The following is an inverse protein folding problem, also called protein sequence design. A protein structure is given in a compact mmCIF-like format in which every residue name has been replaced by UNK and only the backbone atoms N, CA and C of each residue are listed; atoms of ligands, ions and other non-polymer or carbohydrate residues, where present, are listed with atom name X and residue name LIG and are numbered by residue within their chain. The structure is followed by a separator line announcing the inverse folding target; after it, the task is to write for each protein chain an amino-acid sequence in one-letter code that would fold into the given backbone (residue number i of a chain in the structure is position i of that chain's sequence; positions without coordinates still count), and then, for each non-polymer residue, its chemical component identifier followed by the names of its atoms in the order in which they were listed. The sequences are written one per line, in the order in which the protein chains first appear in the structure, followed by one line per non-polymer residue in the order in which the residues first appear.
data_IF_456061143352
#
_entry.id   IF_456061143352
#
_cell.length_a   1.000
_cell.length_b   1.000
_cell.length_c   1.000
_cell.angle_alpha   90.00
_cell.angle_beta   90.00
_cell.angle_gamma   90.00
#
_symmetry.space_group_name_H-M   'P 1'
#
loop_
_entity.id
_entity.type
_entity.pdbx_description
1 polymer ?
#
# COMPACT_ATOMS: atom_id res chain seq x y z
N UNK A 1 -19.24 3.54 3.45
CA UNK A 1 -18.20 3.88 3.18
C UNK A 1 -17.21 4.86 3.36
N UNK A 2 -17.90 6.18 2.84
CA UNK A 2 -16.96 7.20 3.53
C UNK A 2 -16.72 7.51 4.76
N UNK A 3 -17.62 7.30 5.76
CA UNK A 3 -17.49 7.51 7.18
C UNK A 3 -16.94 6.56 7.83
N UNK A 4 -16.71 5.02 6.95
CA UNK A 4 -15.84 3.57 7.52
C UNK A 4 -14.42 4.07 6.91
N UNK A 5 -14.64 4.83 5.86
CA UNK A 5 -12.78 4.92 5.54
C UNK A 5 -12.14 5.93 6.42
N UNK A 6 -12.91 6.97 6.74
CA UNK A 6 -12.81 7.92 7.73
C UNK A 6 -12.52 7.26 8.74
N UNK A 7 -13.40 6.81 9.80
CA UNK A 7 -12.84 6.23 10.89
C UNK A 7 -11.31 5.12 10.63
N UNK A 8 -11.57 4.21 9.42
CA UNK A 8 -10.19 3.37 9.47
C UNK A 8 -8.57 4.16 9.43
N UNK A 9 -8.88 5.38 8.78
CA UNK A 9 -7.38 5.86 8.26
C UNK A 9 -7.54 6.89 9.57
N UNK A 10 -8.80 6.86 10.33
CA UNK A 10 -8.38 7.49 12.03
C UNK A 10 -7.34 6.88 12.54
N UNK A 11 -7.92 5.31 12.94
CA UNK A 11 -7.70 4.50 13.24
C UNK A 11 -5.95 4.38 13.32
N UNK A 12 -5.48 4.24 11.93
CA UNK A 12 -3.90 4.48 11.17
C UNK A 12 -3.44 5.04 11.69
N UNK A 13 -3.80 6.36 11.68
CA UNK A 13 -3.30 7.52 11.55
C UNK A 13 -2.51 7.26 13.14
N UNK A 14 -4.01 7.02 14.06
CA UNK A 14 -3.59 7.26 15.56
C UNK A 14 -2.19 6.24 16.12
N UNK A 15 -2.41 4.96 15.87
CA UNK A 15 -1.78 3.59 15.47
C UNK A 15 -0.35 4.29 14.99
N UNK A 16 -0.27 4.31 13.99
CA UNK A 16 1.57 5.41 13.61
C UNK A 16 1.94 6.12 14.17
N UNK A 17 1.00 6.79 15.05
CA UNK A 17 1.59 8.21 16.03
C UNK A 17 2.27 7.49 17.24
N UNK A 18 1.27 6.85 17.41
CA UNK A 18 1.51 5.88 19.30
C UNK A 18 3.18 4.92 18.76
N UNK A 19 3.07 4.36 17.67
CA UNK A 19 4.13 3.27 17.27
C UNK A 19 5.55 4.64 17.29
N UNK A 20 5.15 5.73 16.59
CA UNK A 20 6.52 6.74 16.69
C UNK A 20 7.08 7.37 17.92
N UNK A 21 5.99 7.38 18.58
CA UNK A 21 6.10 7.79 19.73
C UNK A 21 7.28 7.04 20.54
N UNK A 22 6.25 5.72 20.61
CA UNK A 22 7.03 4.29 21.47
C UNK A 22 8.70 3.43 20.96
N UNK A 23 8.95 4.10 19.60
CA UNK A 23 10.02 3.97 18.93
C UNK A 23 10.80 4.88 19.39
N UNK A 24 10.34 6.45 19.38
CA UNK A 24 11.35 7.39 19.96
C UNK A 24 11.62 7.48 21.40
N UNK A 25 10.78 6.63 22.33
CA UNK A 25 11.32 6.59 23.72
C UNK A 25 12.26 5.65 23.78
N UNK A 26 12.21 4.11 23.17
CA UNK A 26 13.03 2.97 23.05
C UNK A 26 14.40 3.22 22.59
N UNK A 27 14.01 4.20 21.36
CA UNK A 27 15.74 4.62 20.87
C UNK A 27 16.20 5.30 22.18
N UNK A 28 15.75 6.58 22.69
CA UNK A 28 16.60 7.28 23.75
C UNK A 28 16.70 6.18 25.05
N UNK A 29 15.92 5.68 25.70
CA UNK A 29 16.50 4.80 26.68
C UNK A 29 17.44 3.85 26.26
N UNK A 30 17.56 3.21 24.93
CA UNK A 30 18.61 2.32 24.81
C UNK A 30 20.00 2.80 24.54
N UNK A 31 19.68 4.54 23.98
CA UNK A 31 20.92 5.31 23.59
C UNK A 31 21.12 5.76 24.57
N UNK A 32 20.87 6.16 25.82
CA UNK A 32 21.32 6.67 27.41
C UNK A 32 21.90 5.41 27.93
N UNK A 33 21.28 4.19 27.85
CA UNK A 33 21.70 2.80 28.58
C UNK A 33 23.42 2.54 27.71
N UNK A 34 23.07 2.63 26.78
CA UNK A 34 24.64 2.57 25.85
C UNK A 34 25.63 3.60 26.08
N UNK A 35 25.41 4.76 26.68
CA UNK A 35 26.27 5.49 27.24
C UNK A 35 26.80 5.20 28.66
N UNK A 36 25.72 4.91 29.59
CA UNK A 36 25.81 4.60 31.05
C UNK A 36 26.99 3.09 30.82
N UNK A 37 26.88 2.15 30.30
CA UNK A 37 27.90 1.20 29.28
C UNK A 37 29.05 1.36 29.04
N UNK A 38 29.00 2.45 27.69
CA UNK A 38 30.69 3.18 27.37
C UNK A 38 31.02 3.96 28.60
N UNK A 39 30.84 4.68 29.69
CA UNK A 39 30.95 5.40 30.36
C UNK A 39 31.92 3.91 31.61
N UNK A 40 30.86 3.05 31.97
CA UNK A 40 31.64 2.22 33.07
C UNK A 40 32.44 0.85 32.39
N UNK A 41 32.70 1.19 31.15
CA UNK A 41 33.83 0.30 30.44
C UNK A 41 35.05 1.02 30.89
N UNK A 42 34.94 2.55 30.49
CA UNK A 42 36.14 3.66 30.68
C UNK A 42 36.73 2.85 32.50
N UNK A 43 35.26 3.52 33.33
CA UNK A 43 35.66 3.31 34.48
C UNK A 43 36.66 2.23 34.67
N UNK A 44 36.14 0.75 34.56
CA UNK A 44 36.43 -0.56 34.65
C UNK A 44 38.00 -0.25 34.17
N UNK A 45 38.38 0.00 32.88
CA UNK A 45 39.71 0.03 32.23
C UNK A 45 40.40 0.48 33.06
N UNK A 46 39.83 1.84 33.48
CA UNK A 46 41.10 2.62 34.51
C UNK A 46 41.15 2.02 35.75
N UNK A 47 40.50 1.66 36.15
CA UNK A 47 40.40 0.99 37.27
C UNK A 47 41.81 -0.40 37.56
N UNK A 48 41.46 -1.07 36.36
CA UNK A 48 42.67 -1.70 36.25
C UNK A 48 44.32 -1.74 36.12
N UNK A 49 44.62 -0.69 35.48
CA UNK A 49 45.61 -0.07 35.49
C UNK A 49 46.18 1.37 36.71
N UNK A 50 45.43 1.60 37.87
CA UNK A 50 45.65 1.42 38.96
C UNK A 50 46.64 0.34 40.04
N UNK A 51 47.48 1.53 41.26
CA UNK A 51 48.12 0.77 42.01
C UNK A 51 46.38 -0.24 43.22
N UNK A 52 47.64 -1.52 43.15
CA UNK A 52 46.60 -2.06 44.26
C UNK A 52 45.91 -1.44 45.33
N UNK A 53 46.69 -0.48 46.40
CA UNK A 53 45.73 -0.19 47.57
C UNK A 53 44.86 0.85 47.47
N UNK A 54 44.93 1.81 45.87
CA UNK A 54 44.20 2.62 45.22
C UNK A 54 42.45 1.91 44.61
N UNK A 55 42.83 1.12 44.04
CA UNK A 55 41.51 0.04 43.86
C UNK A 55 41.11 -0.78 44.77
N UNK A 56 41.48 -1.25 46.18
CA UNK A 56 40.91 -1.84 46.73
C UNK A 56 40.28 -0.83 47.49
N UNK A 57 40.68 0.62 47.22
CA UNK A 57 39.53 1.52 48.16
C UNK A 57 38.60 2.03 47.67
N UNK A 58 38.12 1.67 46.38
CA UNK A 58 36.72 2.13 46.07
C UNK A 58 36.80 1.40 44.31
N UNK A 59 36.70 -0.07 44.21
CA UNK A 59 36.31 -1.36 43.38
C UNK A 59 34.80 -1.15 43.85
N UNK A 60 34.34 -1.11 44.87
CA UNK A 60 32.96 -1.41 45.27
C UNK A 60 32.20 -0.44 44.92
N UNK A 61 32.41 0.35 44.94
CA UNK A 61 31.71 1.62 44.04
C UNK A 61 31.14 1.34 42.37
N UNK A 62 32.07 1.15 41.99
CA UNK A 62 32.49 0.52 40.28
C UNK A 62 31.88 -0.28 39.90
N UNK A 63 31.65 -1.89 41.16
CA UNK A 63 30.90 -2.79 41.34
C UNK A 63 29.26 -2.87 41.49
N UNK A 64 28.94 -1.74 42.90
CA UNK A 64 27.24 -1.30 43.07
C UNK A 64 27.13 -0.67 41.67
N UNK A 65 27.75 0.23 40.76
CA UNK A 65 27.20 0.82 39.35
C UNK A 65 26.87 -0.45 38.19
N UNK A 66 27.75 -1.10 38.26
CA UNK A 66 27.30 -2.63 37.14
C UNK A 66 26.26 -2.99 37.75
N UNK A 67 25.62 -3.75 39.04
CA UNK A 67 24.75 -4.13 39.35
C UNK A 67 23.32 -3.47 39.01
N UNK A 68 23.40 -2.22 38.44
CA UNK A 68 22.64 -0.86 38.51
C UNK A 68 21.94 -1.04 36.92
N UNK A 69 23.33 -1.80 35.87
CA UNK A 69 23.21 -1.25 34.51
C UNK A 69 22.99 -2.98 34.27
N UNK A 70 22.28 -4.15 34.81
CA UNK A 70 21.91 -5.41 34.99
C UNK A 70 20.20 -5.24 34.76
N UNK A 71 19.60 -4.06 34.51
CA UNK A 71 18.09 -3.91 34.22
C UNK A 71 17.61 -4.89 33.59
N UNK A 72 16.43 -4.86 32.92
CA UNK A 72 16.42 -5.82 31.33
C UNK A 72 16.21 -4.56 30.13
N UNK A 73 16.44 -5.03 29.27
CA UNK A 73 16.11 -3.78 27.88
C UNK A 73 15.02 -3.64 28.12
N UNK A 74 14.45 -2.26 28.01
CA UNK A 74 13.20 -2.24 27.67
C UNK A 74 12.16 -2.89 26.40
N UNK A 75 10.74 -3.25 26.05
CA UNK A 75 9.92 -3.62 25.33
C UNK A 75 10.11 -2.77 24.24
N UNK A 76 10.30 -3.09 22.98
CA UNK A 76 10.61 -2.09 21.68
C UNK A 76 9.29 -1.36 21.31
N UNK A 77 7.96 -2.24 21.34
CA UNK A 77 6.65 -1.79 21.53
C UNK A 77 5.84 -2.88 22.76
N UNK A 78 4.61 -2.09 23.29
CA UNK A 78 3.96 -2.71 24.01
C UNK A 78 2.65 -3.65 23.28
N UNK A 79 2.36 -4.57 23.84
CA UNK A 79 1.49 -5.60 23.57
C UNK A 79 0.29 -5.01 22.79
N UNK A 80 -0.11 -3.86 23.43
CA UNK A 80 -1.62 -2.91 23.22
C UNK A 80 -1.60 -2.82 21.33
N UNK A 81 -0.02 -2.06 21.44
CA UNK A 81 0.31 -1.49 20.08
C UNK A 81 0.00 -2.31 18.80
N UNK A 82 0.88 -3.57 19.48
CA UNK A 82 0.93 -4.88 18.21
C UNK A 82 -0.21 -5.61 18.14
N UNK A 83 -1.25 -6.25 18.86
CA UNK A 83 -2.71 -6.32 18.69
C UNK A 83 -3.67 -5.03 17.98
N UNK A 84 -3.01 -3.99 18.17
CA UNK A 84 -4.05 -2.77 17.54
C UNK A 84 -4.09 -2.94 16.55
N UNK A 85 -2.64 -3.32 15.44
CA UNK A 85 -1.70 -3.33 14.17
C UNK A 85 -2.68 -4.54 13.32
N UNK A 86 -2.03 -5.69 14.26
CA UNK A 86 -2.60 -6.69 14.02
C UNK A 86 -4.12 -7.12 13.39
N UNK A 87 -5.10 -6.33 13.99
CA UNK A 87 -6.54 -6.07 13.86
C UNK A 87 -6.71 -5.40 13.03
N UNK A 88 -5.93 -4.14 12.15
CA UNK A 88 -5.87 -3.70 11.95
C UNK A 88 -5.28 -3.65 10.51
N UNK A 89 -4.39 -5.32 10.09
CA UNK A 89 -3.81 -5.41 8.97
C UNK A 89 -5.17 -6.72 8.61
N UNK A 90 -5.84 -7.54 9.54
CA UNK A 90 -7.27 -8.06 9.35
C UNK A 90 -8.40 -7.14 8.29
N UNK A 91 -8.27 -6.15 8.94
CA UNK A 91 -9.71 -5.10 8.69
C UNK A 91 -9.00 -4.59 7.23
N UNK A 92 -7.88 -4.45 7.30
CA UNK A 92 -7.47 -3.94 5.65
C UNK A 92 -7.26 -5.31 4.82
N UNK A 93 -7.43 -6.06 4.65
CA UNK A 93 -7.36 -7.61 4.07
C UNK A 93 -8.88 -7.86 3.50
N UNK A 94 -9.53 -7.57 4.69
CA UNK A 94 -11.13 -7.85 4.08
C UNK A 94 -11.71 -6.67 3.15
N UNK A 95 -11.14 -5.61 3.81
CA UNK A 95 -11.98 -4.58 2.80
C UNK A 95 -10.95 -4.76 1.20
N UNK A 96 -9.97 -4.95 1.37
CA UNK A 96 -9.18 -5.75 -0.38
C UNK A 96 -10.44 -6.77 -1.17
N UNK A 97 -10.41 -7.64 -0.14
CA UNK A 97 -11.30 -9.18 -0.34
C UNK A 97 -12.61 -8.66 -0.88
N UNK A 98 -13.24 -7.90 0.17
CA UNK A 98 -14.59 -7.29 -0.40
C UNK A 98 -14.49 -6.25 -1.85
N UNK A 99 -13.56 -5.62 -1.85
CA UNK A 99 -13.41 -4.72 -3.12
C UNK A 99 -13.28 -5.70 -4.71
N UNK A 100 -12.40 -6.56 -4.30
CA UNK A 100 -12.47 -7.11 -5.55
C UNK A 100 -12.94 -8.09 -5.67
N UNK A 101 -14.15 -8.75 -4.79
CA UNK A 101 -15.01 -9.36 -5.20
C UNK A 101 -16.29 -8.74 -5.76
N UNK A 102 -16.08 -7.30 -5.18
CA UNK A 102 -17.22 -6.66 -6.17
C UNK A 102 -17.15 -6.52 -7.57
N UNK A 103 -15.45 -5.69 -7.65
CA UNK A 103 -15.44 -5.52 -9.12
C UNK A 103 -15.94 -6.85 -9.69
N UNK A 104 -15.13 -8.00 -9.47
CA UNK A 104 -15.55 -9.26 -10.31
C UNK A 104 -16.76 -9.34 -10.83
N UNK A 105 -17.80 -9.26 -9.28
CA UNK A 105 -19.32 -8.94 -9.78
C UNK A 105 -19.77 -8.35 -10.65
N UNK A 106 -19.22 -6.98 -10.76
CA UNK A 106 -19.99 -6.05 -11.57
C UNK A 106 -18.66 -6.55 -13.46
N UNK A 107 -17.73 -6.58 -13.25
CA UNK A 107 -17.51 -7.43 -14.49
C UNK A 107 -18.18 -8.23 -15.23
N UNK A 108 -18.83 -9.49 -14.41
CA UNK A 108 -19.14 -9.94 -14.91
C UNK A 108 -20.89 -10.09 -14.85
N UNK A 109 -21.48 -8.91 -14.85
CA UNK A 109 -22.76 -7.59 -14.77
C UNK A 109 -22.58 -7.40 -15.98
N UNK A 110 -21.60 -7.14 -16.38
CA UNK A 110 -21.41 -6.08 -17.04
C UNK A 110 -21.14 -7.06 -18.61
N UNK A 111 -20.62 -8.20 -18.83
CA UNK A 111 -20.26 -9.11 -19.94
C UNK A 111 -21.66 -9.85 -19.72
N UNK A 112 -22.53 -9.96 -18.89
CA UNK A 112 -23.90 -10.91 -19.13
C UNK A 112 -24.95 -9.68 -19.51
N UNK A 113 -24.87 -8.25 -19.68
CA UNK A 113 -25.36 -7.36 -20.02
C UNK A 113 -25.35 -6.87 -21.83
N UNK A 114 -23.75 -7.35 -21.98
CA UNK A 114 -23.24 -6.79 -23.30
C UNK A 114 -24.15 -7.55 -24.66
N UNK A 115 -24.81 -6.37 -25.21
CA UNK A 115 -25.68 -7.06 -26.67
C UNK A 115 -24.38 -7.07 -27.17
N UNK A 116 -24.50 -7.65 -28.15
CA UNK A 116 -23.47 -8.44 -29.58
C UNK A 116 -24.20 -7.21 -30.11
N UNK A 117 -23.52 -6.42 -30.93
CA UNK A 117 -23.76 -5.50 -31.39
C UNK A 117 -22.96 -5.77 -33.09
N UNK A 118 -23.36 -5.28 -34.49
CA UNK A 118 -22.41 -5.22 -35.64
C UNK A 118 -23.09 -4.00 -36.43
N UNK A 119 -21.73 -3.86 -37.24
CA UNK A 119 -22.17 -2.51 -38.29
C UNK A 119 -23.13 -3.04 -39.21
N UNK A 120 -23.53 -1.73 -39.32
CA UNK A 120 -24.81 -2.15 -40.98
C UNK A 120 -24.15 -1.78 -42.04
N UNK A 121 -23.67 -2.47 -42.94
CA UNK A 121 -23.14 -1.62 -44.09
C UNK A 121 -23.80 -1.07 -45.02
N UNK A 122 -25.31 -1.39 -44.92
CA UNK A 122 -25.95 -0.22 -45.47
C UNK A 122 -25.91 1.26 -45.78
N UNK A 123 -25.58 1.48 -43.82
CA UNK A 123 -25.07 2.77 -43.34
C UNK A 123 -23.91 3.35 -43.63
N UNK A 124 -22.87 2.27 -43.84
CA UNK A 124 -21.22 2.58 -43.64
C UNK A 124 -21.34 3.69 -45.25
N UNK A 125 -20.54 4.79 -44.37
CA UNK A 125 -19.90 5.85 -45.13
C UNK A 125 -18.91 4.80 -46.68
N UNK A 126 -19.06 5.66 -47.83
CA UNK A 126 -18.22 5.40 -49.24
C UNK A 126 -16.41 4.82 -48.40
N UNK A 127 -16.58 6.07 -47.39
CA UNK A 127 -14.76 5.97 -47.05
C UNK A 127 -14.48 4.96 -45.71
N UNK A 128 -15.15 3.84 -45.81
CA UNK A 128 -15.01 3.17 -44.60
C UNK A 128 -15.14 1.84 -45.13
N UNK A 129 -14.26 0.63 -44.86
CA UNK A 129 -14.10 -0.40 -44.97
C UNK A 129 -14.58 -1.28 -43.47
N UNK A 130 -15.18 -1.96 -43.79
CA UNK A 130 -15.76 -2.82 -42.91
C UNK A 130 -15.07 -4.09 -42.63
N UNK A 131 -14.55 -5.21 -41.41
CA UNK A 131 -14.39 -6.73 -41.79
C UNK A 131 -15.43 -7.31 -42.10
N UNK A 132 -15.20 -9.03 -43.14
CA UNK A 132 -16.33 -9.67 -42.99
C UNK A 132 -16.96 -10.12 -42.19
N UNK A 133 -16.82 -9.78 -40.76
CA UNK A 133 -17.90 -10.18 -39.56
C UNK A 133 -18.24 -8.78 -39.79
N UNK A 134 -18.27 -7.65 -39.93
CA UNK A 134 -18.87 -6.67 -39.60
C UNK A 134 -18.82 -6.23 -38.37
N UNK A 135 -17.71 -6.56 -37.29
CA UNK A 135 -17.32 -5.91 -35.72
C UNK A 135 -16.19 -5.19 -35.68
N UNK A 136 -15.59 -4.90 -37.05
CA UNK A 136 -14.30 -3.62 -37.25
C UNK A 136 -14.70 -2.78 -38.45
N UNK A 137 -13.68 -1.60 -37.94
CA UNK A 137 -14.03 -0.76 -39.27
C UNK A 137 -12.49 0.22 -39.33
N UNK A 138 -12.60 0.40 -40.36
CA UNK A 138 -11.27 1.61 -40.95
C UNK A 138 -11.34 2.09 -41.71
N UNK A 139 -10.73 3.71 -42.03
CA UNK A 139 -10.73 4.16 -42.41
C UNK A 139 -9.84 3.72 -43.84
N UNK A 140 -11.01 3.47 -45.00
CA UNK A 140 -10.14 3.23 -46.58
C UNK A 140 -9.22 4.53 -47.25
N UNK A 141 -8.50 4.35 -48.08
CA UNK A 141 -7.25 5.23 -48.74
C UNK A 141 -8.74 6.24 -49.53
N UNK A 142 -9.64 6.12 -49.70
CA UNK A 142 -10.39 6.90 -50.38
C UNK A 142 -11.84 6.37 -50.78
N UNK A 143 -12.84 7.07 -51.64
CA UNK A 143 -14.33 6.88 -51.98
C UNK A 143 -14.30 5.51 -52.99
N UNK A 144 -14.97 4.47 -52.14
CA UNK A 144 -15.09 3.20 -52.59
C UNK A 144 -15.90 3.15 -53.41
N UNK A 145 -17.00 2.69 -54.50
CA UNK A 145 -17.66 2.34 -55.51
C UNK A 145 -18.56 1.19 -54.69
N UNK A 146 -19.39 2.21 -53.75
CA UNK A 146 -20.57 1.68 -53.40
C UNK A 146 -21.79 1.78 -53.86
N UNK A 147 -22.82 1.43 -54.16
CA UNK A 147 -23.90 1.88 -54.72
C UNK A 147 -24.86 3.29 -53.55
N UNK A 148 -25.06 4.13 -53.36
CA UNK A 148 -25.89 5.10 -53.11
C UNK A 148 -27.19 4.53 -52.56
N UNK A 149 -27.01 4.52 -51.11
CA UNK A 149 -28.83 4.21 -50.54
C UNK A 149 -28.69 5.85 -49.81
N UNK A 150 -30.08 6.10 -49.21
CA UNK A 150 -30.90 7.11 -48.84
C UNK A 150 -30.25 6.66 -47.26
N UNK A 151 -29.83 5.67 -46.95
CA UNK A 151 -29.63 5.12 -45.38
C UNK A 151 -27.98 5.52 -45.19
N UNK A 152 -27.56 5.49 -46.45
CA UNK A 152 -25.87 5.87 -46.37
C UNK A 152 -25.10 6.45 -45.69
N UNK A 153 -24.46 7.07 -44.88
CA UNK A 153 -23.81 8.28 -44.58
C UNK A 153 -22.76 8.94 -45.99
N UNK A 154 -22.96 10.16 -46.53
CA UNK A 154 -22.46 10.40 -47.16
C UNK A 154 -21.39 11.63 -47.18
N UNK A 155 -21.47 12.20 -46.28
CA UNK A 155 -21.31 13.80 -45.69
C UNK A 155 -19.87 13.79 -44.31
N UNK A 156 -20.33 12.35 -43.77
CA UNK A 156 -19.22 11.92 -42.75
C UNK A 156 -18.63 10.43 -42.98
N UNK A 157 -17.18 10.15 -42.53
CA UNK A 157 -16.83 8.77 -42.67
C UNK A 157 -17.53 8.14 -41.04
N UNK A 158 -18.61 8.06 -40.89
CA UNK A 158 -19.62 7.20 -40.20
C UNK A 158 -20.31 5.61 -40.79
N UNK A 159 -21.07 5.23 -39.56
CA UNK A 159 -21.50 3.60 -40.45
C UNK A 159 -22.20 3.37 -38.40
N UNK A 160 -23.57 3.02 -38.63
CA UNK A 160 -24.50 2.91 -37.72
C UNK A 160 -23.92 1.22 -36.83
N UNK A 161 -24.37 1.47 -35.73
CA UNK A 161 -24.50 -0.48 -35.22
C UNK A 161 -26.12 -0.98 -35.48
N UNK A 162 -25.90 -1.89 -35.74
CA UNK A 162 -26.83 -2.99 -35.87
C UNK A 162 -26.86 -3.75 -34.44
N UNK A 163 -28.26 -4.35 -33.91
CA UNK A 163 -28.57 -5.30 -33.49
C UNK A 163 -27.59 -6.94 -34.24
N UNK A 164 -26.21 -7.48 -33.29
CA UNK A 164 -26.07 -8.65 -33.76
C UNK A 164 -26.29 -9.86 -34.01
#
# INVERSE_FOLDING_TARGET
LREQEGVLLAQLDRAHGELTEERRRYVSDVSERKSLLDTLIVEIEKKRDQPEVEFLMDVGKTLSSCEAVKAPIPEPVSLELQRTVESLSETSQLVVGVVAEFKANLLSKMDRERVKVTLDPETASPYLILSKDCKTVRLGDGHQNLPNTPKRFTGSPSVLGSQG
#
